data_IF_751693764553
#
_entry.id   IF_751693764553
#
_cell.length_a   1.000
_cell.length_b   1.000
_cell.length_c   1.000
_cell.angle_alpha   90.00
_cell.angle_beta   90.00
_cell.angle_gamma   90.00
#
_symmetry.space_group_name_H-M   'P 1'
#
loop_
_entity.id
_entity.type
_entity.pdbx_description
1 polymer ?
#
# COMPACT_ATOMS: atom_id res chain seq x y z
N UNK A 1 32.84 -61.63 56.56
CA UNK A 1 33.39 -60.57 56.87
C UNK A 1 32.85 -59.75 56.15
N UNK A 2 32.44 -58.66 56.23
CA UNK A 2 31.99 -57.38 56.01
C UNK A 2 32.74 -56.72 54.55
N UNK A 3 32.12 -56.01 53.32
CA UNK A 3 32.04 -54.38 53.44
C UNK A 3 30.91 -53.90 53.06
N UNK A 4 30.20 -52.98 53.55
CA UNK A 4 29.29 -51.65 53.16
C UNK A 4 29.84 -51.09 51.76
N UNK A 5 29.33 -50.51 51.11
CA UNK A 5 29.03 -48.85 51.14
C UNK A 5 27.81 -48.76 50.10
N UNK A 6 26.98 -48.21 50.06
CA UNK A 6 25.25 -47.45 50.00
C UNK A 6 25.43 -45.90 49.54
N UNK A 7 26.09 -45.30 48.79
CA UNK A 7 25.73 -43.67 48.87
C UNK A 7 24.15 -43.54 48.93
N UNK A 8 24.23 -43.03 50.13
CA UNK A 8 22.69 -42.12 49.77
C UNK A 8 22.99 -40.57 49.23
N UNK A 9 21.96 -39.88 48.24
CA UNK A 9 22.13 -38.34 47.98
C UNK A 9 21.69 -37.77 48.87
N UNK A 10 22.71 -36.56 48.53
CA UNK A 10 22.20 -35.51 50.47
C UNK A 10 20.84 -34.73 49.89
N UNK A 11 20.16 -34.39 50.34
CA UNK A 11 18.90 -33.64 50.45
C UNK A 11 19.11 -31.75 49.62
N UNK A 12 20.13 -31.19 49.55
CA UNK A 12 20.92 -30.03 49.16
C UNK A 12 20.98 -29.65 47.82
N UNK A 13 20.95 -30.76 46.99
CA UNK A 13 21.39 -30.45 45.39
C UNK A 13 20.08 -30.51 44.57
N UNK A 14 18.95 -31.46 45.08
CA UNK A 14 17.91 -31.64 44.66
C UNK A 14 16.76 -30.19 44.95
N UNK A 15 17.12 -29.11 45.97
CA UNK A 15 16.30 -28.10 46.11
C UNK A 15 16.85 -27.01 45.23
N UNK A 16 17.90 -27.17 44.69
CA UNK A 16 19.00 -25.87 44.25
C UNK A 16 18.39 -26.27 42.52
N UNK A 17 17.87 -27.79 41.81
CA UNK A 17 17.20 -27.98 40.63
C UNK A 17 15.80 -27.69 40.60
N UNK A 18 15.20 -27.63 41.44
CA UNK A 18 13.88 -26.87 41.76
C UNK A 18 13.81 -25.64 41.85
N UNK A 19 14.83 -25.01 42.38
CA UNK A 19 14.28 -23.56 41.83
C UNK A 19 14.25 -23.00 41.00
N UNK A 20 15.75 -23.36 40.02
CA UNK A 20 16.35 -23.52 38.92
C UNK A 20 15.22 -23.70 37.89
N UNK A 21 14.91 -25.29 38.17
CA UNK A 21 12.93 -25.36 37.02
C UNK A 21 12.33 -24.10 37.13
N UNK A 22 11.85 -24.17 38.61
CA UNK A 22 10.23 -22.93 38.23
C UNK A 22 11.01 -21.41 37.93
N UNK A 23 12.47 -21.01 38.25
CA UNK A 23 12.54 -19.93 37.28
C UNK A 23 12.75 -19.83 35.59
N UNK A 24 13.01 -20.38 35.09
CA UNK A 24 13.15 -21.06 33.50
C UNK A 24 11.68 -21.18 33.43
N UNK A 25 10.73 -21.48 33.95
CA UNK A 25 9.07 -22.01 33.57
C UNK A 25 8.40 -20.35 33.85
N UNK A 26 9.25 -19.46 34.72
CA UNK A 26 7.98 -18.60 34.59
C UNK A 26 9.02 -17.40 33.52
N UNK A 27 10.21 -17.90 33.11
CA UNK A 27 11.08 -17.00 32.28
C UNK A 27 9.88 -16.89 30.83
N UNK A 28 8.94 -17.83 30.60
CA UNK A 28 8.02 -18.09 29.42
C UNK A 28 6.60 -17.90 29.32
N UNK A 29 6.65 -17.30 31.24
CA UNK A 29 4.99 -16.66 31.22
C UNK A 29 5.13 -15.24 31.06
N UNK A 30 6.38 -14.65 30.48
CA UNK A 30 6.47 -12.52 29.92
C UNK A 30 6.32 -12.80 28.12
N UNK A 31 7.07 -13.97 27.91
CA UNK A 31 6.66 -13.86 26.48
C UNK A 31 5.49 -13.68 26.43
N UNK A 32 4.68 -11.87 26.82
CA UNK A 32 4.09 -11.71 25.18
C UNK A 32 4.36 -11.67 24.18
N UNK A 33 3.50 -12.06 23.13
CA UNK A 33 3.59 -11.95 21.63
C UNK A 33 4.06 -10.46 21.43
N UNK A 34 4.93 -10.15 21.72
CA UNK A 34 5.17 -8.89 20.72
C UNK A 34 4.59 -8.97 19.27
N UNK A 35 3.42 -9.31 19.21
CA UNK A 35 2.91 -8.90 17.94
C UNK A 35 3.86 -7.44 17.57
N UNK A 36 4.61 -8.33 16.26
CA UNK A 36 5.28 -6.88 15.71
C UNK A 36 4.23 -5.77 14.87
N UNK A 37 4.01 -4.64 16.26
CA UNK A 37 3.44 -4.02 15.72
C UNK A 37 4.09 -2.51 15.00
N UNK A 38 4.63 -3.42 13.52
CA UNK A 38 5.47 -3.14 13.04
C UNK A 38 4.36 -3.12 11.31
N UNK A 39 3.24 -3.82 11.41
CA UNK A 39 2.62 -3.49 10.33
C UNK A 39 1.35 -3.32 10.32
N UNK A 40 0.74 -2.54 11.26
CA UNK A 40 -0.88 -2.34 11.56
C UNK A 40 -1.08 -0.38 11.62
N UNK A 41 -0.18 -0.12 10.84
CA UNK A 41 -0.46 1.04 10.34
C UNK A 41 -0.55 1.41 8.74
N UNK A 42 -1.73 1.36 7.57
CA UNK A 42 -1.37 1.58 7.16
C UNK A 42 -1.54 3.50 6.56
N UNK A 43 -1.58 3.96 7.76
CA UNK A 43 -1.43 5.43 8.21
C UNK A 43 -0.15 5.58 8.52
N UNK A 44 0.94 4.97 8.39
CA UNK A 44 2.03 5.40 8.91
C UNK A 44 3.00 5.16 7.87
N UNK A 45 2.63 4.50 6.34
CA UNK A 45 3.20 4.89 5.42
C UNK A 45 2.77 6.38 4.56
N UNK A 46 1.85 6.79 4.69
CA UNK A 46 1.74 7.64 4.08
C UNK A 46 2.58 8.97 4.12
N UNK A 47 2.94 8.68 5.36
CA UNK A 47 3.86 10.46 6.29
C UNK A 47 5.08 10.41 5.42
N UNK A 48 5.32 9.13 4.38
CA UNK A 48 7.04 9.30 3.85
C UNK A 48 6.95 9.93 2.66
N UNK A 49 6.22 10.95 2.17
CA UNK A 49 6.64 11.24 0.97
C UNK A 49 5.99 12.95 1.14
N UNK A 50 4.91 13.19 2.50
CA UNK A 50 4.42 14.36 2.48
C UNK A 50 3.11 14.60 1.83
N UNK A 51 2.25 13.47 1.47
CA UNK A 51 1.15 13.99 0.90
C UNK A 51 0.16 12.89 0.88
N UNK A 52 -0.89 12.85 1.78
CA UNK A 52 -2.11 11.84 2.01
C UNK A 52 -2.41 11.32 0.76
N UNK A 53 -2.40 9.78 0.67
CA UNK A 53 -3.40 9.12 -0.59
C UNK A 53 -4.48 8.34 -0.08
N UNK A 54 -5.36 8.88 -0.92
CA UNK A 54 -6.37 8.29 -0.25
C UNK A 54 -6.89 6.93 -1.62
N UNK A 55 -7.97 6.35 -1.57
CA UNK A 55 -8.71 5.76 -1.86
C UNK A 55 -9.78 5.41 -2.14
N UNK A 56 -10.99 5.60 -3.48
CA UNK A 56 -12.20 5.38 -3.74
C UNK A 56 -12.64 4.68 -4.66
N UNK A 57 -13.48 3.81 -4.74
CA UNK A 57 -14.48 3.35 -6.09
C UNK A 57 -15.44 4.01 -6.77
N UNK A 58 -15.54 4.41 -7.81
CA UNK A 58 -16.63 5.17 -8.18
C UNK A 58 -16.85 4.62 -10.13
N UNK A 59 -18.15 4.39 -9.82
CA UNK A 59 -18.68 3.83 -11.30
C UNK A 59 -18.44 4.76 -12.43
N UNK A 60 -17.43 4.18 -13.51
CA UNK A 60 -17.10 4.98 -14.68
C UNK A 60 -17.80 6.29 -15.36
N UNK A 61 -19.49 5.42 -15.56
CA UNK A 61 -20.33 6.45 -16.11
C UNK A 61 -21.09 6.99 -15.32
N UNK A 62 -20.74 7.30 -13.62
CA UNK A 62 -21.42 8.16 -12.92
C UNK A 62 -20.46 9.38 -12.90
N UNK A 63 -18.83 9.16 -13.62
CA UNK A 63 -17.84 9.83 -13.27
C UNK A 63 -17.38 10.55 -14.59
N UNK A 64 -18.35 10.11 -15.59
CA UNK A 64 -18.06 9.99 -17.15
C UNK A 64 -17.52 11.36 -17.67
N UNK A 65 -17.85 12.53 -17.41
CA UNK A 65 -17.56 13.86 -17.73
C UNK A 65 -16.06 14.27 -17.46
N UNK A 66 -16.21 13.88 -16.00
CA UNK A 66 -14.72 14.37 -15.51
C UNK A 66 -13.55 13.30 -15.73
N UNK A 67 -13.68 12.06 -16.19
CA UNK A 67 -12.75 11.17 -16.72
C UNK A 67 -12.67 11.83 -17.93
N UNK A 68 -13.33 11.84 -18.85
CA UNK A 68 -13.44 12.36 -20.08
C UNK A 68 -12.20 13.76 -20.47
N UNK A 69 -12.59 14.32 -19.10
CA UNK A 69 -11.90 15.94 -19.24
C UNK A 69 -10.21 15.86 -18.76
N UNK A 70 -10.19 14.66 -18.18
CA UNK A 70 -8.58 14.21 -17.46
C UNK A 70 -8.15 13.22 -18.72
N UNK A 71 -8.45 12.50 -19.41
CA UNK A 71 -8.31 11.84 -20.53
C UNK A 71 -7.65 13.06 -21.75
N UNK A 72 -9.01 13.71 -21.80
CA UNK A 72 -8.36 14.86 -23.23
C UNK A 72 -7.30 15.80 -22.15
N UNK A 73 -6.75 16.32 -21.50
CA UNK A 73 -5.65 16.52 -20.91
C UNK A 73 -4.36 16.15 -20.33
N UNK A 74 -5.02 15.00 -20.79
CA UNK A 74 -3.64 13.85 -20.41
C UNK A 74 -1.93 14.60 -20.92
N UNK A 75 -2.18 15.07 -21.92
CA UNK A 75 -0.40 15.37 -22.84
C UNK A 75 0.26 16.27 -21.87
N UNK A 76 -0.88 17.39 -21.37
CA UNK A 76 -0.75 18.82 -20.75
C UNK A 76 -0.33 18.31 -18.94
N UNK A 77 -1.07 17.11 -18.52
CA UNK A 77 -0.56 16.64 -16.99
C UNK A 77 0.10 15.86 -17.18
N UNK A 78 0.66 14.65 -18.12
CA UNK A 78 2.28 14.09 -18.06
C UNK A 78 2.93 15.23 -17.94
N UNK A 79 3.15 16.36 -18.71
CA UNK A 79 3.91 17.57 -18.20
C UNK A 79 3.99 18.47 -16.88
N UNK A 80 2.88 17.81 -16.58
CA UNK A 80 3.01 18.94 -14.86
C UNK A 80 3.54 17.46 -14.14
N UNK A 81 3.15 16.76 -14.40
CA UNK A 81 3.68 15.53 -13.42
C UNK A 81 5.33 15.71 -13.00
N UNK A 82 5.71 15.48 -14.12
CA UNK A 82 7.44 15.80 -14.55
C UNK A 82 7.86 16.91 -13.61
N UNK A 83 7.23 17.84 -12.97
CA UNK A 83 7.42 19.11 -12.71
C UNK A 83 6.47 19.36 -11.04
N UNK A 84 6.26 18.70 -10.84
CA UNK A 84 5.04 18.63 -9.71
C UNK A 84 6.24 17.87 -8.41
N UNK A 85 6.40 18.46 -7.94
CA UNK A 85 7.65 18.04 -6.84
C UNK A 85 6.45 17.86 -4.93
N UNK A 86 5.79 18.45 -4.98
CA UNK A 86 4.97 18.40 -3.51
C UNK A 86 3.41 18.82 -3.98
N UNK A 87 2.33 17.70 -3.03
CA UNK A 87 1.22 17.99 -3.31
C UNK A 87 0.38 17.75 -1.85
N UNK A 88 -0.74 18.60 -2.16
CA UNK A 88 -0.92 18.68 -0.42
C UNK A 88 -1.78 16.66 -0.19
N UNK A 89 -2.39 16.22 -1.15
CA UNK A 89 -3.22 15.46 -1.45
C UNK A 89 -3.32 13.92 -2.88
N UNK A 90 -3.43 13.00 -2.83
CA UNK A 90 -3.58 12.21 -3.82
C UNK A 90 -4.57 10.93 -3.82
N UNK A 91 -5.72 11.08 -4.26
CA UNK A 91 -6.71 10.34 -4.73
C UNK A 91 -6.70 9.53 -5.99
N UNK A 92 -6.96 8.40 -5.03
CA UNK A 92 -6.95 7.05 -6.20
C UNK A 92 -8.43 7.05 -6.76
N UNK A 93 -8.96 7.18 -7.37
CA UNK A 93 -10.10 6.43 -8.01
C UNK A 93 -9.90 4.98 -9.08
N UNK A 94 -10.60 4.00 -8.43
CA UNK A 94 -10.97 3.07 -9.39
C UNK A 94 -12.27 3.00 -9.92
N UNK A 95 -12.17 2.83 -11.66
CA UNK A 95 -13.35 2.22 -12.35
C UNK A 95 -13.27 0.78 -13.21
N UNK A 96 -13.97 0.38 -12.11
CA UNK A 96 -14.75 -0.93 -12.38
C UNK A 96 -15.35 -1.65 -13.84
N UNK A 97 -16.13 -0.72 -13.88
CA UNK A 97 -16.48 -1.13 -15.11
C UNK A 97 -16.00 -0.13 -16.39
N UNK A 98 -15.12 -0.10 -16.05
CA UNK A 98 -14.50 0.60 -17.36
C UNK A 98 -14.04 0.32 -18.52
N UNK A 99 -14.04 -1.48 -18.00
CA UNK A 99 -13.48 -2.87 -19.03
C UNK A 99 -15.29 -3.00 -20.23
N UNK A 100 -16.29 -2.75 -19.63
CA UNK A 100 -17.31 -2.32 -20.55
C UNK A 100 -17.00 -1.95 -21.81
N UNK A 101 -17.00 -2.86 -22.91
CA UNK A 101 -16.06 -3.02 -24.30
C UNK A 101 -17.72 -1.78 -25.18
N UNK A 102 -17.18 -0.59 -25.87
CA UNK A 102 -18.40 0.35 -26.59
C UNK A 102 -18.75 1.36 -25.76
N UNK A 103 -18.02 1.89 -24.29
CA UNK A 103 -18.14 3.04 -23.74
C UNK A 103 -17.39 3.88 -24.67
N UNK A 104 -18.33 5.23 -24.56
CA UNK A 104 -17.12 6.82 -24.72
C UNK A 104 -15.97 6.62 -24.59
N UNK A 105 -16.00 6.44 -22.79
CA UNK A 105 -14.56 6.48 -21.94
C UNK A 105 -13.19 5.36 -22.73
N UNK A 106 -13.96 4.25 -23.34
CA UNK A 106 -13.19 3.17 -23.65
C UNK A 106 -12.78 3.77 -24.94
N UNK A 107 -13.31 4.57 -26.12
CA UNK A 107 -12.71 5.25 -27.22
C UNK A 107 -12.14 6.40 -26.91
N UNK A 108 -12.17 7.22 -25.74
CA UNK A 108 -11.50 8.19 -25.56
C UNK A 108 -10.03 7.65 -25.21
N UNK A 109 -9.90 6.47 -23.89
CA UNK A 109 -8.53 6.19 -23.81
C UNK A 109 -7.98 5.15 -24.73
N UNK A 110 -8.73 4.80 -26.10
CA UNK A 110 -7.88 4.09 -27.18
C UNK A 110 -7.15 5.34 -28.52
N UNK A 111 -8.18 6.46 -27.92
CA UNK A 111 -7.81 7.52 -28.85
C UNK A 111 -6.36 8.01 -28.32
N UNK A 112 -6.32 8.44 -27.21
CA UNK A 112 -5.45 9.35 -26.49
C UNK A 112 -4.56 7.64 -25.83
N UNK A 113 -4.01 6.75 -26.75
CA UNK A 113 -3.18 5.65 -26.19
C UNK A 113 -1.77 6.01 -25.74
N UNK A 114 -0.87 6.74 -26.72
CA UNK A 114 0.21 7.49 -26.78
C UNK A 114 0.09 8.72 -25.62
N UNK A 115 -0.56 9.37 -25.57
CA UNK A 115 -0.73 10.54 -24.19
C UNK A 115 -0.80 9.67 -22.85
N UNK A 116 -1.42 8.28 -22.56
CA UNK A 116 -1.76 7.75 -21.34
C UNK A 116 -0.22 6.69 -21.41
N UNK A 117 0.55 6.25 -22.51
CA UNK A 117 1.66 6.52 -21.87
C UNK A 117 2.86 7.18 -21.48
N UNK A 118 2.97 8.31 -22.45
CA UNK A 118 3.57 9.33 -21.52
C UNK A 118 3.36 10.22 -20.09
N UNK A 119 1.79 9.45 -19.84
CA UNK A 119 1.49 9.79 -18.67
C UNK A 119 2.45 8.73 -17.67
N UNK A 120 1.84 7.78 -17.80
CA UNK A 120 2.55 6.48 -17.16
C UNK A 120 3.85 6.90 -17.17
N UNK A 121 4.74 7.08 -17.85
CA UNK A 121 5.82 7.11 -18.11
C UNK A 121 6.73 8.50 -17.19
N UNK A 122 5.79 9.48 -16.96
CA UNK A 122 5.82 10.47 -16.07
C UNK A 122 5.71 9.96 -14.69
N UNK A 123 4.40 9.48 -14.35
CA UNK A 123 4.27 9.17 -13.01
C UNK A 123 5.64 7.64 -12.71
N UNK A 124 5.68 7.30 -13.49
CA UNK A 124 7.28 6.17 -13.16
C UNK A 124 8.84 7.42 -13.03
N UNK A 125 8.62 8.22 -13.69
CA UNK A 125 9.74 9.29 -13.61
C UNK A 125 9.45 9.98 -12.10
N UNK A 126 8.40 10.42 -11.32
CA UNK A 126 8.26 11.13 -10.85
C UNK A 126 8.30 10.29 -9.53
N UNK A 127 8.96 10.46 -8.04
CA UNK A 127 9.00 9.73 -6.89
C UNK A 127 7.90 9.80 -5.91
N UNK A 128 7.37 11.14 -6.52
CA UNK A 128 6.00 11.17 -5.70
C UNK A 128 5.07 10.53 -6.20
N UNK A 129 4.25 10.71 -7.36
CA UNK A 129 3.45 9.68 -8.19
C UNK A 129 3.58 8.33 -8.26
N UNK A 130 4.94 7.50 -8.66
CA UNK A 130 5.38 6.52 -8.39
C UNK A 130 5.17 5.70 -7.32
N UNK A 131 5.51 6.65 -6.06
CA UNK A 131 4.96 5.61 -4.56
C UNK A 131 4.08 5.77 -4.35
N UNK A 132 2.42 6.88 -4.67
CA UNK A 132 1.33 6.89 -4.17
C UNK A 132 0.76 5.49 -5.15
N UNK A 133 1.22 5.66 -6.60
CA UNK A 133 0.59 4.59 -7.29
C UNK A 133 1.31 2.83 -6.41
N UNK A 134 2.74 2.75 -6.29
CA UNK A 134 2.96 1.74 -6.22
C UNK A 134 2.96 0.90 -4.05
N UNK A 135 2.45 2.23 -3.21
CA UNK A 135 2.03 1.55 -2.26
C UNK A 135 0.58 1.23 -2.27
N UNK A 136 -0.15 1.54 -3.29
CA UNK A 136 -1.37 0.74 -3.39
C UNK A 136 -1.37 -0.55 -4.42
N UNK A 137 -0.14 -0.99 -4.76
CA UNK A 137 -0.03 -1.85 -5.36
C UNK A 137 -0.72 -1.94 -6.57
N UNK A 138 -0.63 -0.74 -7.04
CA UNK A 138 -1.93 -0.53 -8.75
C UNK A 138 -0.59 -0.38 -10.06
N UNK A 139 -0.87 -1.35 -10.88
CA UNK A 139 -0.09 -1.38 -11.97
C UNK A 139 0.02 -0.39 -12.80
N UNK A 140 0.92 0.19 -12.79
CA UNK A 140 1.10 1.72 -14.04
C UNK A 140 0.00 1.52 -15.43
N UNK A 141 -0.09 0.30 -15.93
CA UNK A 141 -0.78 -0.03 -16.95
C UNK A 141 -2.23 0.38 -16.78
N UNK A 142 -2.30 0.23 -15.67
CA UNK A 142 -4.11 0.65 -14.75
C UNK A 142 -4.47 1.85 -15.03
N UNK A 143 -3.54 2.97 -14.99
CA UNK A 143 -3.94 4.24 -14.77
C UNK A 143 -4.34 4.95 -15.99
N UNK A 144 -5.03 4.97 -16.42
CA UNK A 144 -6.07 6.03 -17.28
C UNK A 144 -6.27 7.17 -17.93
N UNK A 145 -6.24 8.12 -16.79
CA UNK A 145 -5.50 9.39 -16.73
C UNK A 145 -5.07 10.07 -15.30
N UNK A 146 -5.22 11.38 -15.43
CA UNK A 146 -5.46 12.02 -13.87
C UNK A 146 -5.60 13.47 -13.96
N UNK A 147 -6.20 13.96 -12.77
CA UNK A 147 -6.63 14.99 -12.90
C UNK A 147 -5.83 15.89 -11.60
N UNK A 148 -5.65 17.47 -12.42
CA UNK A 148 -5.01 18.08 -11.30
C UNK A 148 -6.45 18.84 -10.69
N UNK A 149 -6.68 18.94 -8.88
CA UNK A 149 -7.75 19.43 -8.20
C UNK A 149 -7.23 21.22 -7.83
N UNK A 150 -8.47 22.09 -7.92
CA UNK A 150 -8.23 23.28 -7.52
C UNK A 150 -7.36 23.62 -6.35
N UNK A 151 -7.23 22.37 -5.29
CA UNK A 151 -6.61 22.76 -4.08
C UNK A 151 -5.66 22.17 -3.56
N UNK A 152 -4.64 22.13 -5.04
CA UNK A 152 -3.36 21.66 -4.90
C UNK A 152 -3.17 19.98 -4.65
N UNK A 153 -4.43 19.30 -4.37
CA UNK A 153 -4.39 18.01 -4.74
C UNK A 153 -4.89 17.54 -5.93
N UNK A 154 -4.34 16.26 -6.45
CA UNK A 154 -4.21 14.97 -7.52
C UNK A 154 -5.90 14.16 -7.62
N UNK A 155 -6.45 13.64 -8.22
CA UNK A 155 -7.29 12.40 -8.72
C UNK A 155 -6.35 11.45 -9.37
N UNK A 156 -6.29 10.57 -9.44
CA UNK A 156 -5.50 9.23 -10.30
C UNK A 156 -6.61 8.61 -10.50
N UNK A 157 -7.14 8.00 -11.69
CA UNK A 157 -8.22 7.09 -12.02
C UNK A 157 -7.71 5.90 -12.79
N UNK A 158 -8.18 5.06 -12.25
CA UNK A 158 -7.75 3.51 -12.88
C UNK A 158 -8.34 2.33 -13.29
N UNK A 159 -8.31 1.61 -13.57
CA UNK A 159 -9.41 0.85 -14.51
C UNK A 159 -9.21 -0.86 -13.50
N UNK A 160 -10.45 -1.36 -13.43
CA UNK A 160 -10.41 -2.21 -12.45
C UNK A 160 -10.86 -1.86 -10.69
N UNK A 161 -11.17 -2.79 -10.19
CA UNK A 161 -11.42 -2.70 -8.93
C UNK A 161 -10.32 -2.75 -7.80
N UNK A 162 -10.27 -1.53 -6.81
CA UNK A 162 -9.50 -2.05 -5.67
C UNK A 162 -8.78 -3.02 -4.83
N UNK A 163 -9.88 -3.95 -5.13
CA UNK A 163 -9.65 -5.65 -4.99
C UNK A 163 -8.61 -6.35 -6.30
N UNK A 164 -8.54 -5.80 -7.00
CA UNK A 164 -7.48 -6.62 -8.14
C UNK A 164 -8.59 -7.97 -9.21
N UNK A 165 -9.45 -7.31 -9.71
CA UNK A 165 -10.36 -8.51 -10.16
C UNK A 165 -11.15 -7.42 -11.22
#
# INVERSE_FOLDING_TARGET
>A
MNLSIMARPTTGEARIHLIAAVALVAAFVLQTPLFAQGLQREEAIDAIVGSEVKTEEVEAESASSRILAAIDATAANAERVRKTFSLDEIDIVFLPDLEEKDSRISSAIAENEEQIAMLREAIEGSALFFHAVDSRSIPLRDVVALEYAERGGVTIFVKGGANGN
#
